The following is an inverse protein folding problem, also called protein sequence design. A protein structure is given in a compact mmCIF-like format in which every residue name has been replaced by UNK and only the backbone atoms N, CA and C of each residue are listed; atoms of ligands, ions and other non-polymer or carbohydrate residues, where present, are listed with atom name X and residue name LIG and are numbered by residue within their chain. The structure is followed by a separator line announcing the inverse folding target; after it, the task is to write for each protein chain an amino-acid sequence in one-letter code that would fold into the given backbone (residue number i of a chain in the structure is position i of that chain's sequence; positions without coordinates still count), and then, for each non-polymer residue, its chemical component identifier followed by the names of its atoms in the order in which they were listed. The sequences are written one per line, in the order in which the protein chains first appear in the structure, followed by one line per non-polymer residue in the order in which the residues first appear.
data_IF_191284077801
#
_entry.id   IF_191284077801
#
_cell.length_a   1.000
_cell.length_b   1.000
_cell.length_c   1.000
_cell.angle_alpha   90.00
_cell.angle_beta   90.00
_cell.angle_gamma   90.00
#
_symmetry.space_group_name_H-M   'P 1'
#
loop_
_entity.id
_entity.type
_entity.pdbx_description
1 polymer ?
#
# COMPACT_ATOMS: atom_id res chain seq x y z
N UNK A 1 -2.94 -2.99 15.68
CA UNK A 1 -0.97 -2.85 15.79
C UNK A 1 -0.81 -3.68 17.05
N UNK A 2 0.30 -4.43 17.34
CA UNK A 2 0.61 -4.65 18.42
C UNK A 2 1.76 -4.60 19.68
N UNK A 3 1.22 -3.53 19.85
CA UNK A 3 2.45 -2.34 20.59
C UNK A 3 3.59 -1.92 19.67
N UNK A 4 4.28 -1.01 20.34
CA UNK A 4 4.95 -0.37 19.07
C UNK A 4 6.21 -1.18 18.76
N UNK A 5 6.00 -2.42 17.91
CA UNK A 5 6.72 -3.60 17.61
C UNK A 5 7.44 -3.01 16.28
N UNK A 6 9.11 -3.05 15.93
CA UNK A 6 9.47 -2.79 14.62
C UNK A 6 8.50 -3.53 13.22
N UNK A 7 7.91 -4.31 14.00
CA UNK A 7 6.88 -5.01 12.82
C UNK A 7 5.56 -3.84 12.42
N UNK A 8 5.18 -3.32 13.68
CA UNK A 8 3.96 -2.48 13.40
C UNK A 8 4.88 -0.90 12.72
N UNK A 9 5.13 -0.62 13.60
CA UNK A 9 6.11 0.49 12.79
C UNK A 9 6.54 0.36 11.42
N UNK A 10 7.21 -0.14 10.33
CA UNK A 10 7.38 -0.41 9.10
C UNK A 10 6.19 -0.57 8.64
N UNK A 11 5.12 -1.29 8.85
CA UNK A 11 3.98 -1.36 8.40
C UNK A 11 3.14 -0.08 8.07
N UNK A 12 3.52 0.82 9.05
CA UNK A 12 2.49 2.47 8.85
C UNK A 12 3.63 2.93 8.30
N UNK A 13 5.04 3.17 8.15
CA UNK A 13 5.55 3.81 7.45
C UNK A 13 5.45 3.50 5.73
N UNK A 14 5.44 1.97 5.53
CA UNK A 14 5.09 1.17 4.19
C UNK A 14 3.64 1.97 3.80
N UNK A 15 2.51 1.54 4.57
CA UNK A 15 1.68 2.39 3.74
C UNK A 15 1.46 3.83 3.53
N UNK A 16 2.07 4.29 4.95
CA UNK A 16 1.54 5.97 4.42
C UNK A 16 2.70 6.38 3.32
N UNK A 17 3.83 5.75 3.36
CA UNK A 17 4.67 6.51 1.68
C UNK A 17 3.63 6.05 0.79
N UNK A 18 2.98 5.07 0.73
CA UNK A 18 2.15 4.25 -0.55
C UNK A 18 0.92 5.25 -1.01
N UNK A 19 0.16 5.47 0.19
CA UNK A 19 -0.84 6.42 0.40
C UNK A 19 -0.44 7.81 -0.33
N UNK A 20 0.48 8.58 0.77
CA UNK A 20 0.79 9.73 -0.07
C UNK A 20 1.57 9.84 -1.94
N UNK A 21 2.06 8.29 -2.02
CA UNK A 21 2.89 8.45 -3.52
C UNK A 21 1.44 8.47 -4.92
N UNK A 22 0.45 7.78 -3.93
CA UNK A 22 -0.26 7.27 -4.63
C UNK A 22 -2.39 7.70 -4.98
N UNK A 23 -2.03 7.93 -3.46
CA UNK A 23 -3.73 8.63 -3.19
C UNK A 23 -3.62 9.74 -2.49
N UNK A 24 -2.36 10.69 -2.75
CA UNK A 24 -2.59 11.97 -2.17
C UNK A 24 -3.75 12.93 -2.41
N UNK A 25 -4.67 13.54 -1.32
CA UNK A 25 -5.72 13.59 -1.06
C UNK A 25 -6.90 13.03 -0.95
N UNK A 26 -6.92 11.79 -1.22
CA UNK A 26 -7.96 10.97 -1.31
C UNK A 26 -7.47 9.24 -0.30
N UNK A 27 -6.85 9.73 0.71
CA UNK A 27 -7.36 8.45 1.65
C UNK A 27 -7.95 9.49 2.63
N UNK A 28 -8.23 8.02 3.89
CA UNK A 28 -8.01 8.19 5.29
C UNK A 28 -7.35 7.39 5.99
N UNK A 29 -6.47 7.86 6.81
CA UNK A 29 -5.47 6.19 7.70
C UNK A 29 -6.10 6.52 8.85
N UNK A 30 -6.48 5.23 9.63
CA UNK A 30 -6.22 5.14 11.30
C UNK A 30 -5.80 3.94 11.04
N UNK A 31 -5.08 4.50 12.67
CA UNK A 31 -3.73 3.33 12.95
C UNK A 31 -4.49 3.01 14.47
N UNK A 32 -4.95 1.75 14.65
CA UNK A 32 -5.57 1.21 15.69
C UNK A 32 -4.86 0.52 16.80
N UNK A 33 -3.98 0.78 17.73
CA UNK A 33 -4.19 -0.60 18.98
C UNK A 33 -4.50 -1.02 19.29
N UNK A 34 -4.56 -1.99 18.79
CA UNK A 34 -5.80 -3.69 19.15
C UNK A 34 -5.55 -4.19 20.38
N UNK A 35 -3.97 -3.77 21.36
CA UNK A 35 -4.11 -3.88 22.87
C UNK A 35 -4.88 -2.55 23.41
N UNK A 36 -4.34 -2.00 23.11
CA UNK A 36 -5.48 -0.32 24.25
C UNK A 36 -6.97 -0.32 23.59
N UNK A 37 -7.15 -0.67 22.35
CA UNK A 37 -8.64 -0.74 22.55
C UNK A 37 -8.92 -2.76 21.72
N UNK A 38 -9.44 -3.24 22.09
CA UNK A 38 -9.40 -4.46 21.90
C UNK A 38 -10.70 -4.54 21.69
N UNK A 39 -11.41 -3.63 21.63
CA UNK A 39 -13.14 -4.08 20.88
C UNK A 39 -13.41 -3.96 19.20
N UNK A 40 -12.45 -2.59 19.05
CA UNK A 40 -12.30 -2.81 17.58
C UNK A 40 -11.53 -4.31 17.11
N UNK A 41 -10.41 -4.98 17.53
CA UNK A 41 -10.40 -6.21 16.94
C UNK A 41 -11.56 -7.79 17.00
N UNK A 42 -12.31 -6.96 17.65
CA UNK A 42 -13.20 -8.37 17.54
C UNK A 42 -14.36 -7.63 16.63
N UNK A 43 -14.52 -6.55 16.81
CA UNK A 43 -15.13 -6.28 15.28
C UNK A 43 -15.13 -6.21 13.90
N UNK A 44 -13.90 -6.04 13.79
CA UNK A 44 -13.05 -6.39 12.30
C UNK A 44 -12.29 -7.80 12.22
N UNK A 45 -12.58 -8.94 13.40
CA UNK A 45 -12.03 -10.15 13.58
C UNK A 45 -10.93 -10.23 13.18
N UNK A 46 -10.07 -9.46 13.96
CA UNK A 46 -8.12 -9.16 13.48
C UNK A 46 -7.58 -10.06 14.75
N UNK A 47 -7.19 -11.20 13.75
CA UNK A 47 -7.12 -12.16 15.46
C UNK A 47 -5.02 -11.98 14.84
N UNK A 48 -4.27 -11.64 13.92
CA UNK A 48 -3.26 -10.86 14.10
C UNK A 48 -3.02 -9.89 13.62
N UNK A 49 -1.35 -9.52 14.11
CA UNK A 49 -1.21 -8.09 13.45
C UNK A 49 0.05 -8.27 13.37
N UNK A 50 0.50 -7.20 12.55
CA UNK A 50 0.18 -6.11 11.61
C UNK A 50 -1.29 -6.09 10.68
N UNK A 51 -2.30 -5.91 10.33
CA UNK A 51 -3.49 -5.90 9.71
C UNK A 51 -3.77 -5.02 8.93
N UNK A 52 -4.18 -4.64 7.80
CA UNK A 52 -4.32 -3.22 6.96
C UNK A 52 -5.72 -3.41 6.62
N UNK A 53 -6.59 -2.74 6.71
CA UNK A 53 -8.20 -3.31 6.34
C UNK A 53 -8.58 -2.39 5.58
N UNK A 54 -8.69 -2.04 4.10
CA UNK A 54 -9.50 -1.40 3.26
C UNK A 54 -11.14 -1.61 3.56
N UNK A 55 -11.76 -0.55 4.22
CA UNK A 55 -12.59 -0.13 4.42
C UNK A 55 -14.08 -0.25 3.06
N UNK A 56 -13.12 1.32 2.41
CA UNK A 56 -13.70 1.81 0.80
C UNK A 56 -12.74 2.19 0.27
N UNK A 57 -13.38 2.27 -1.30
CA UNK A 57 -14.60 1.67 -1.60
C UNK A 57 -14.79 0.57 -1.44
N UNK A 58 -16.06 -0.39 -1.34
CA UNK A 58 -16.28 -1.74 -1.26
C UNK A 58 -15.49 -2.29 -2.32
N UNK A 59 -15.80 -3.53 -2.56
CA UNK A 59 -15.27 -4.50 -1.17
C UNK A 59 -14.09 -4.63 -0.05
N UNK A 60 -14.66 -4.36 1.11
CA UNK A 60 -13.96 -4.69 2.11
C UNK A 60 -12.59 -5.65 1.91
N UNK A 61 -11.57 -5.17 1.83
CA UNK A 61 -10.04 -6.33 2.11
C UNK A 61 -9.17 -6.33 2.99
N UNK A 62 -8.82 -7.13 3.43
CA UNK A 62 -7.88 -7.09 4.43
C UNK A 62 -6.23 -7.54 3.96
N UNK A 63 -5.44 -6.89 4.86
CA UNK A 63 -3.86 -7.41 4.67
C UNK A 63 -3.08 -7.40 5.86
N UNK A 64 -2.49 -9.10 5.98
CA UNK A 64 -1.60 -9.42 7.21
C UNK A 64 -0.33 -9.26 6.68
N UNK A 65 0.88 -8.15 7.61
CA UNK A 65 2.02 -8.35 7.40
C UNK A 65 2.76 -6.91 7.55
N UNK A 66 3.57 -6.77 7.24
CA UNK A 66 4.90 -5.29 7.65
C UNK A 66 4.56 -4.14 6.26
N UNK A 67 3.89 -4.58 5.27
CA UNK A 67 2.94 -3.85 4.39
C UNK A 67 4.22 -3.20 3.74
N UNK A 68 5.63 -4.26 2.84
CA UNK A 68 6.52 -4.18 2.46
C UNK A 68 6.48 -4.57 0.82
N UNK A 69 4.91 -5.36 0.24
CA UNK A 69 5.20 -5.83 -1.01
C UNK A 69 4.27 -4.24 -1.30
N UNK A 70 5.09 -3.66 -1.97
CA UNK A 70 4.26 -2.39 -2.87
C UNK A 70 3.10 -2.93 -3.80
N UNK A 71 3.51 -4.07 -5.08
CA UNK A 71 2.31 -4.75 -5.66
C UNK A 71 0.78 -5.15 -4.97
N UNK A 72 1.39 -5.71 -4.05
CA UNK A 72 0.27 -6.47 -3.29
C UNK A 72 -0.77 -5.62 -3.24
N UNK A 73 -0.22 -4.60 -2.34
CA UNK A 73 -0.71 -3.55 -1.89
C UNK A 73 -1.75 -2.63 -3.02
N UNK A 74 -0.93 -1.95 -3.86
CA UNK A 74 -2.06 -1.36 -4.75
C UNK A 74 -3.03 -2.45 -5.46
N UNK A 75 -2.85 -3.80 -5.50
CA UNK A 75 -3.46 -4.70 -5.76
C UNK A 75 -4.60 -5.05 -4.98
N UNK A 76 -4.41 -4.92 -3.66
CA UNK A 76 -5.41 -4.92 -2.88
C UNK A 76 -6.42 -3.49 -2.48
N UNK A 77 -5.37 -2.68 -2.29
CA UNK A 77 -5.78 -1.24 -2.60
C UNK A 77 -7.14 -0.77 -4.14
N UNK A 78 -6.64 -1.64 -5.26
CA UNK A 78 -7.46 -1.09 -6.24
C UNK A 78 -6.92 -0.06 -6.98
N UNK A 79 -6.02 0.28 -6.68
CA UNK A 79 -4.72 1.38 -7.40
C UNK A 79 -4.17 0.55 -8.13
N UNK A 80 -4.24 1.32 -9.62
CA UNK A 80 -3.61 1.32 -10.62
C UNK A 80 -2.21 1.41 -10.70
N UNK A 81 -1.40 1.25 -10.73
CA UNK A 81 0.08 2.25 -10.50
C UNK A 81 0.07 3.31 -12.10
N UNK A 82 1.02 4.24 -11.82
CA UNK A 82 0.78 5.42 -12.70
C UNK A 82 1.56 4.57 -13.38
N UNK A 83 1.21 3.67 -14.81
CA UNK A 83 2.56 3.85 -15.62
C UNK A 83 3.56 5.09 -15.92
N UNK A 84 4.72 4.24 -15.51
CA UNK A 84 5.88 5.10 -15.87
C UNK A 84 6.22 5.41 -17.53
N UNK A 85 5.66 6.28 -17.43
CA UNK A 85 5.87 7.07 -19.32
C UNK A 85 6.97 6.19 -19.96
N UNK A 86 6.58 5.16 -20.94
CA UNK A 86 7.25 4.27 -21.95
C UNK A 86 7.05 5.75 -22.76
N UNK A 87 8.08 6.73 -22.66
CA UNK A 87 8.22 7.72 -23.29
C UNK A 87 9.99 7.18 -23.15
N UNK A 88 11.20 7.04 -24.33
CA UNK A 88 12.08 7.14 -24.87
C UNK A 88 13.14 5.80 -24.90
N UNK A 89 12.63 5.06 -25.36
CA UNK A 89 13.42 4.04 -26.29
C UNK A 89 13.28 4.28 -28.01
N UNK A 90 12.68 5.27 -28.11
CA UNK A 90 12.63 5.12 -29.86
C UNK A 90 13.94 6.54 -30.04
N UNK A 91 15.03 6.48 -29.65
CA UNK A 91 16.09 7.38 -30.14
C UNK A 91 17.13 6.58 -30.26
N UNK A 92 17.81 6.01 -31.61
CA UNK A 92 18.92 5.15 -31.62
C UNK A 92 19.15 4.66 -32.76
N UNK A 93 18.24 4.21 -33.92
CA UNK A 93 18.73 3.54 -35.12
C UNK A 93 18.42 4.15 -36.02
N UNK A 94 19.17 5.86 -36.27
CA UNK A 94 19.09 6.06 -37.92
C UNK A 94 20.41 6.73 -37.83
N UNK A 95 21.56 6.44 -38.12
CA UNK A 95 22.51 6.99 -39.06
C UNK A 95 23.24 5.48 -39.46
N UNK A 96 23.60 5.02 -40.29
CA UNK A 96 23.87 6.01 -41.25
C UNK A 96 25.18 5.14 -42.99
N UNK A 97 24.79 4.85 -43.48
CA UNK A 97 26.06 4.70 -44.77
C UNK A 97 24.61 3.79 -45.80
N UNK A 98 24.47 3.98 -47.00
CA UNK A 98 24.66 4.79 -47.98
C UNK A 98 26.23 4.55 -47.88
N UNK A 99 27.17 3.45 -48.82
CA UNK A 99 26.77 3.83 -50.11
C UNK A 99 27.47 2.32 -50.60
#
# INVERSE_FOLDING_TARGET
MTGLSKKSLKAIMNIKSLCEKYLEGRYKLEVIDIYQQLEFSMDEHVIVAPTLIKKLPLPLKKLIGDMSDTDRILTALDIKPLKEKEYDREEGRKEGRKE
#
